data_IF_057645558541
#
_entry.id   IF_057645558541
#
_cell.length_a   1.000
_cell.length_b   1.000
_cell.length_c   1.000
_cell.angle_alpha   90.00
_cell.angle_beta   90.00
_cell.angle_gamma   90.00
#
_symmetry.space_group_name_H-M   'P 1'
#
loop_
_entity.id
_entity.type
_entity.pdbx_description
1 polymer ?
#
# COMPACT_ATOMS: atom_id res chain seq x y z
N UNK A 1 0.24 9.70 9.73
CA UNK A 1 1.10 9.16 8.14
C UNK A 1 2.53 9.23 8.44
N UNK A 2 2.94 10.16 8.30
CA UNK A 2 4.03 10.33 8.55
C UNK A 2 5.27 9.09 8.74
N UNK A 3 5.38 8.52 10.52
CA UNK A 3 5.67 7.79 10.91
C UNK A 3 5.37 6.21 10.21
N UNK A 4 3.80 5.87 9.84
CA UNK A 4 3.73 4.52 9.13
C UNK A 4 4.60 4.60 7.83
N UNK A 5 4.35 5.53 6.71
CA UNK A 5 5.02 6.01 5.70
C UNK A 5 6.45 5.34 5.72
N UNK A 6 7.49 6.16 6.65
CA UNK A 6 8.62 5.50 6.74
C UNK A 6 8.90 4.53 7.57
N UNK A 7 8.29 4.02 8.09
CA UNK A 7 8.37 2.57 8.46
C UNK A 7 7.94 1.43 7.54
N UNK A 8 7.18 1.98 6.49
CA UNK A 8 7.49 1.29 5.21
C UNK A 8 8.03 1.46 4.73
N UNK A 9 9.10 2.59 4.49
CA UNK A 9 10.39 2.23 3.89
C UNK A 9 11.41 1.87 4.18
N UNK A 10 11.87 1.75 5.82
CA UNK A 10 12.94 0.65 6.49
C UNK A 10 12.27 -0.81 6.27
N UNK A 11 11.27 -0.92 6.30
CA UNK A 11 10.64 -2.51 5.95
C UNK A 11 11.36 -2.68 4.56
N UNK A 12 11.15 -2.06 3.69
CA UNK A 12 11.61 -2.32 2.30
C UNK A 12 12.79 -2.40 2.17
N UNK A 13 13.47 -1.51 2.60
CA UNK A 13 15.21 -1.09 2.89
C UNK A 13 15.90 -3.09 3.27
N UNK A 14 15.11 -2.98 4.29
CA UNK A 14 15.59 -4.61 5.25
C UNK A 14 14.71 -5.83 4.46
N UNK A 15 14.02 -5.03 3.31
CA UNK A 15 13.38 -6.73 2.85
C UNK A 15 14.98 -7.09 1.34
N UNK A 16 15.67 -5.71 1.15
CA UNK A 16 16.53 -5.82 -0.18
C UNK A 16 18.06 -5.86 0.64
N UNK A 17 18.16 -6.18 1.79
CA UNK A 17 19.29 -6.68 2.03
C UNK A 17 19.64 -7.94 1.79
N UNK A 18 20.90 -8.07 1.86
CA UNK A 18 21.65 -9.55 0.92
C UNK A 18 20.94 -9.48 -0.60
N UNK A 19 20.37 -8.56 -1.16
CA UNK A 19 20.33 -8.62 -2.75
C UNK A 19 21.17 -7.62 -3.20
N UNK A 20 21.74 -7.63 -2.95
CA UNK A 20 22.86 -6.52 -3.71
C UNK A 20 22.85 -4.95 -4.40
N UNK A 21 21.27 -4.47 -3.91
CA UNK A 21 20.84 -3.01 -3.98
C UNK A 21 21.63 -2.24 -3.01
N UNK A 22 22.21 -1.33 -3.39
CA UNK A 22 22.78 -0.54 -2.12
C UNK A 22 21.39 0.71 -1.53
N UNK A 23 21.31 0.51 -0.16
CA UNK A 23 20.25 1.44 0.17
C UNK A 23 20.53 3.01 -0.32
N UNK A 24 21.39 3.55 -0.92
CA UNK A 24 21.84 4.74 -1.18
C UNK A 24 21.17 4.68 -2.99
N UNK A 25 21.15 3.85 -3.42
CA UNK A 25 20.20 3.35 -4.97
C UNK A 25 18.97 3.03 -4.70
N UNK A 26 18.23 2.54 -3.90
CA UNK A 26 17.57 2.26 -3.39
C UNK A 26 16.73 3.65 -3.22
N UNK A 27 17.26 4.67 -2.58
CA UNK A 27 16.70 5.80 -1.89
C UNK A 27 16.44 6.67 -3.16
N UNK A 28 17.38 6.91 -3.87
CA UNK A 28 17.18 7.84 -5.60
C UNK A 28 16.11 7.03 -6.27
N UNK A 29 16.17 5.87 -6.52
CA UNK A 29 14.86 5.38 -6.83
C UNK A 29 13.70 5.48 -6.29
N UNK A 30 13.07 5.80 -5.18
CA UNK A 30 11.83 6.07 -4.50
C UNK A 30 11.72 7.60 -4.32
N UNK A 31 12.63 8.35 -3.82
CA UNK A 31 12.67 9.23 -3.02
C UNK A 31 11.87 10.62 -4.23
N UNK A 32 11.84 10.30 -5.73
CA UNK A 32 11.28 11.04 -6.40
C UNK A 32 9.60 10.60 -6.17
N UNK A 33 9.30 9.07 -5.97
CA UNK A 33 8.01 8.82 -6.05
C UNK A 33 7.49 9.36 -4.35
N UNK A 34 7.68 9.77 -3.80
CA UNK A 34 7.45 10.45 -2.46
C UNK A 34 6.64 11.11 -2.76
N UNK A 35 7.91 12.50 -3.74
CA UNK A 35 7.89 13.63 -4.36
C UNK A 35 6.29 14.03 -5.27
N UNK A 36 5.76 12.87 -5.70
CA UNK A 36 4.51 13.17 -6.34
C UNK A 36 3.19 12.88 -4.80
N UNK A 37 3.63 12.11 -3.66
CA UNK A 37 2.54 11.74 -2.93
C UNK A 37 1.87 13.24 -2.60
N UNK A 38 1.78 14.08 -2.77
CA UNK A 38 0.59 15.17 -2.28
C UNK A 38 0.00 15.26 -3.58
N UNK A 39 0.27 14.64 -4.68
CA UNK A 39 -1.03 14.80 -5.51
C UNK A 39 -1.63 13.35 -5.38
N UNK A 40 -1.29 11.98 -5.00
CA UNK A 40 -2.19 11.18 -4.36
C UNK A 40 -2.97 11.07 -3.56
N UNK A 41 -2.37 12.27 -2.33
CA UNK A 41 -3.31 12.38 -1.41
C UNK A 41 -4.20 12.97 -1.69
N UNK A 42 -4.42 13.96 -2.99
CA UNK A 42 -5.28 15.13 -3.01
C UNK A 42 -6.28 14.28 -4.04
N UNK A 43 -6.24 13.38 -4.72
CA UNK A 43 -6.93 12.46 -5.48
C UNK A 43 -7.51 11.58 -4.69
N UNK A 44 -7.06 10.94 -4.10
CA UNK A 44 -7.81 10.10 -2.58
C UNK A 44 -8.75 10.49 -1.85
N UNK A 45 -8.26 12.06 -1.15
CA UNK A 45 -9.05 12.61 -0.70
C UNK A 45 -10.26 13.38 -1.43
N UNK A 46 -10.09 13.17 -2.74
CA UNK A 46 -11.37 13.87 -4.03
C UNK A 46 -12.16 12.69 -3.76
N UNK A 47 -11.89 11.48 -4.31
CA UNK A 47 -12.54 10.79 -4.53
C UNK A 47 -13.87 10.14 -3.11
N UNK A 48 -13.05 10.12 -2.01
CA UNK A 48 -13.69 9.97 -0.88
C UNK A 48 -14.70 11.39 -0.38
N UNK A 49 -14.44 12.33 -0.64
CA UNK A 49 -15.60 13.76 -0.52
C UNK A 49 -16.92 13.55 -1.57
N UNK A 50 -16.87 13.02 -2.48
CA UNK A 50 -17.45 12.81 -3.65
C UNK A 50 -18.30 11.21 -3.54
N UNK A 51 -17.82 10.33 -2.65
CA UNK A 51 -17.96 9.06 -2.87
C UNK A 51 -17.95 8.24 -4.05
N UNK A 52 -16.98 8.51 -5.16
CA UNK A 52 -16.56 8.16 -6.63
C UNK A 52 -15.41 7.58 -6.13
N UNK A 53 -15.56 6.21 -6.65
CA UNK A 53 -14.35 5.29 -6.51
C UNK A 53 -13.79 5.00 -8.10
N UNK A 54 -14.70 4.99 -9.05
CA UNK A 54 -14.68 4.34 -10.37
C UNK A 54 -13.55 4.88 -10.68
N UNK A 55 -12.84 6.16 -10.66
CA UNK A 55 -11.39 7.03 -11.26
C UNK A 55 -10.16 5.82 -10.84
N UNK A 56 -9.14 5.46 -11.40
CA UNK A 56 -8.37 4.49 -11.00
C UNK A 56 -7.41 4.24 -11.81
N UNK A 57 -6.13 5.04 -11.53
CA UNK A 57 -4.85 3.72 -12.16
C UNK A 57 -4.75 2.59 -12.18
N UNK A 58 -4.87 2.25 -11.17
CA UNK A 58 -4.49 0.96 -10.45
C UNK A 58 -5.62 0.52 -9.36
N UNK A 59 -6.73 -0.35 -9.85
CA UNK A 59 -7.81 -1.10 -8.98
C UNK A 59 -7.11 -1.61 -7.60
N UNK A 60 -7.93 -2.02 -6.54
CA UNK A 60 -7.83 -2.33 -5.65
C UNK A 60 -7.15 -4.08 -6.01
N UNK A 61 -7.81 -4.32 -7.05
CA UNK A 61 -7.10 -6.12 -7.23
C UNK A 61 -5.98 -6.16 -7.88
N UNK A 62 -5.29 -4.51 -8.47
CA UNK A 62 -3.90 -4.51 -8.96
C UNK A 62 -2.56 -4.54 -7.64
N UNK A 63 -3.45 -3.81 -6.42
CA UNK A 63 -2.48 -3.68 -5.71
C UNK A 63 -2.56 -5.03 -4.96
N UNK A 64 -3.46 -5.52 -4.44
CA UNK A 64 -3.49 -6.63 -4.15
C UNK A 64 -2.46 -7.96 -4.62
N UNK A 65 -2.59 -7.49 -5.86
CA UNK A 65 -1.34 -8.77 -6.64
C UNK A 65 -0.14 -8.37 -6.16
N UNK A 66 0.19 -7.15 -6.03
CA UNK A 66 1.13 -6.37 -6.02
C UNK A 66 1.77 -6.87 -4.58
N UNK A 67 1.12 -6.67 -3.90
CA UNK A 67 1.62 -6.69 -2.10
C UNK A 67 1.68 -8.18 -2.15
N UNK A 68 1.28 -9.05 -2.98
CA UNK A 68 1.15 -10.27 -2.85
C UNK A 68 2.49 -11.07 -3.32
N UNK A 69 2.74 -10.60 -4.95
CA UNK A 69 3.85 -10.86 -5.10
C UNK A 69 5.63 -10.26 -4.35
N UNK A 70 5.49 -9.26 -3.83
CA UNK A 70 6.32 -8.37 -2.90
C UNK A 70 6.41 -9.40 -1.61
N UNK A 71 5.17 -10.02 -0.94
CA UNK A 71 5.49 -10.52 0.08
C UNK A 71 6.30 -12.03 0.14
N UNK A 72 5.77 -12.64 -1.15
CA UNK A 72 6.12 -13.73 -2.12
C UNK A 72 7.55 -14.05 -2.17
N UNK A 73 7.84 -13.04 -3.20
CA UNK A 73 9.56 -12.50 -3.20
C UNK A 73 10.11 -11.96 -1.87
N UNK A 74 9.95 -11.69 -0.89
CA UNK A 74 10.91 -11.27 0.03
C UNK A 74 10.47 -11.74 1.41
N UNK A 75 10.24 -12.53 1.69
CA UNK A 75 10.15 -12.83 2.96
C UNK A 75 10.49 -14.17 3.60
N UNK A 76 11.76 -13.84 4.16
CA UNK A 76 12.79 -13.83 4.56
C UNK A 76 13.04 -14.60 5.92
N UNK A 77 11.63 -14.26 7.06
CA UNK A 77 11.86 -13.90 8.02
C UNK A 77 10.20 -13.86 8.80
N UNK A 78 10.33 -14.42 10.05
CA UNK A 78 8.88 -14.04 10.57
C UNK A 78 8.02 -12.52 10.91
N UNK A 79 8.84 -11.60 10.75
CA UNK A 79 8.55 -10.50 11.08
C UNK A 79 9.04 -9.05 10.26
N UNK A 80 9.80 -9.63 9.23
CA UNK A 80 9.68 -8.87 8.25
C UNK A 80 9.18 -8.18 7.23
N UNK A 81 7.84 -8.27 7.12
CA UNK A 81 7.27 -7.85 6.39
C UNK A 81 5.53 -7.72 7.07
N UNK A 82 5.39 -7.35 8.31
CA UNK A 82 3.90 -6.82 9.36
C UNK A 82 3.45 -5.97 8.82
N UNK A 83 4.03 -4.96 8.43
CA UNK A 83 3.50 -3.83 7.84
C UNK A 83 2.74 -4.27 6.46
N UNK A 84 3.61 -4.53 5.35
CA UNK A 84 2.96 -5.13 4.06
C UNK A 84 1.58 -6.31 4.43
N UNK A 85 2.04 -7.25 5.55
CA UNK A 85 0.99 -7.95 5.60
C UNK A 85 -0.55 -7.13 6.14
N UNK A 86 -0.19 -6.55 7.02
CA UNK A 86 -1.06 -5.62 7.65
C UNK A 86 -2.48 -4.62 6.49
N UNK A 87 -1.43 -4.35 5.55
CA UNK A 87 -1.91 -3.68 4.49
C UNK A 87 -2.76 -4.35 3.70
N UNK A 88 -1.69 -5.64 2.93
CA UNK A 88 -2.65 -6.56 2.66
C UNK A 88 -3.61 -7.13 2.90
N UNK A 89 -3.70 -7.71 3.74
CA UNK A 89 -5.24 -8.04 4.96
C UNK A 89 -6.12 -7.04 4.65
N UNK A 90 -5.79 -5.64 4.36
CA UNK A 90 -6.79 -4.79 4.52
C UNK A 90 -7.29 -4.88 2.67
N UNK A 91 -6.59 -4.57 1.82
CA UNK A 91 -6.73 -4.66 1.16
C UNK A 91 -7.95 -5.81 0.18
N UNK A 92 -7.13 -7.04 0.86
CA UNK A 92 -8.03 -8.79 0.31
C UNK A 92 -9.52 -8.45 1.12
N UNK A 93 -9.61 -8.20 1.97
CA UNK A 93 -10.96 -7.75 2.53
C UNK A 93 -11.78 -6.87 1.91
N UNK A 94 -11.51 -5.06 1.05
CA UNK A 94 -12.09 -4.76 0.17
C UNK A 94 -12.21 -5.77 -1.27
N UNK A 95 -11.13 -6.28 -1.48
CA UNK A 95 -11.59 -6.83 -2.91
C UNK A 95 -12.42 -7.99 -2.33
N UNK A 96 -13.00 -8.86 -1.57
CA UNK A 96 -13.57 -9.80 -1.30
C UNK A 96 -15.22 -9.39 -1.09
N UNK A 97 -14.92 -8.08 -0.65
CA UNK A 97 -15.96 -7.20 -0.28
C UNK A 97 -16.71 -6.64 -1.89
N UNK A 98 -16.24 -6.87 -2.94
CA UNK A 98 -16.35 -6.27 -3.70
C UNK A 98 -16.08 -5.34 -4.49
N UNK A 99 -15.27 -4.48 -3.72
CA UNK A 99 -14.39 -3.17 -4.15
C UNK A 99 -13.23 -3.38 -5.08
N UNK A 100 -12.78 -4.77 -6.30
CA UNK A 100 -11.77 -4.83 -6.95
C UNK A 100 -11.38 -4.35 -7.84
N UNK A 101 -12.25 -3.52 -8.57
CA UNK A 101 -12.14 -3.03 -9.55
C UNK A 101 -12.21 -1.23 -9.10
N UNK A 102 -12.47 -0.81 -7.78
CA UNK A 102 -12.47 0.59 -7.29
C UNK A 102 -11.26 1.03 -7.19
N UNK A 103 -10.94 2.29 -6.94
CA UNK A 103 -9.51 3.06 -6.50
C UNK A 103 -9.32 2.82 -4.94
N UNK A 104 -8.17 2.80 -4.75
CA UNK A 104 -7.75 2.13 -3.72
C UNK A 104 -8.20 3.06 -2.17
N UNK A 105 -8.98 4.57 -2.57
CA UNK A 105 -9.93 5.09 -1.27
C UNK A 105 -11.06 4.31 -1.26
N UNK A 106 -11.25 3.61 -1.92
CA UNK A 106 -12.53 2.37 -1.43
C UNK A 106 -12.85 1.98 -0.39
N UNK A 107 -11.24 1.25 0.17
CA UNK A 107 -11.00 0.80 1.45
C UNK A 107 -11.54 1.59 3.01
N UNK A 108 -11.89 3.07 2.73
CA UNK A 108 -12.68 3.82 3.68
C UNK A 108 -13.78 3.37 4.16
N UNK A 109 -14.61 2.34 3.00
CA UNK A 109 -15.74 1.81 3.08
C UNK A 109 -15.59 1.04 4.02
N UNK A 110 -14.60 0.30 3.89
CA UNK A 110 -14.40 -1.06 4.71
C UNK A 110 -13.99 -0.72 6.29
N UNK A 111 -13.32 0.13 6.09
CA UNK A 111 -12.64 0.74 7.79
C UNK A 111 -13.99 1.20 8.52
N UNK A 112 -14.55 1.88 7.76
CA UNK A 112 -16.23 2.40 8.01
C UNK A 112 -17.25 1.60 9.09
N UNK A 113 -17.46 0.31 8.42
CA UNK A 113 -18.14 -0.91 8.44
C UNK A 113 -17.37 -1.90 9.04
N UNK A 114 -16.37 -1.67 9.45
CA UNK A 114 -15.67 -2.72 10.86
C UNK A 114 -16.39 -2.70 12.17
N UNK A 115 -16.28 -3.67 13.34
CA UNK A 115 -16.80 -3.04 14.18
C UNK A 115 -15.59 -2.74 14.87
N UNK A 116 -16.14 -1.62 15.76
CA UNK A 116 -15.28 -0.63 16.59
C UNK A 116 -14.82 -1.73 18.09
N UNK A 117 -13.92 -2.15 18.28
CA UNK A 117 -13.31 -2.88 19.43
C UNK A 117 -12.47 -2.07 20.44
#
# INVERSE_FOLDING_TARGET
PTVTLMLAVVQSIHALEGTGVSIETYADMIAPIFGSAGHSIKALAHSIALNDFSQTEASLAVWQAALENASNSFRPGPKNLDLVDAVSQILSEAVAGGAGSQNLAATIQYMRDSPQK
#
